data_IF_361357326439
#
_entry.id   IF_361357326439
#
_cell.length_a   1.000
_cell.length_b   1.000
_cell.length_c   1.000
_cell.angle_alpha   90.00
_cell.angle_beta   90.00
_cell.angle_gamma   90.00
#
_symmetry.space_group_name_H-M   'P 1'
#
loop_
_entity.id
_entity.type
_entity.pdbx_description
1 polymer ?
#
# COMPACT_ATOMS: atom_id res chain seq x y z
N UNK A 1 -9.67 12.31 39.86
CA UNK A 1 -9.71 13.26 38.33
C UNK A 1 -10.86 14.30 38.88
N UNK A 2 -10.65 15.40 39.33
CA UNK A 2 -11.90 16.30 39.35
C UNK A 2 -12.94 16.80 38.49
N UNK A 3 -14.35 16.70 38.48
CA UNK A 3 -14.97 17.12 37.29
C UNK A 3 -14.71 18.14 36.43
N UNK A 4 -13.52 19.13 36.83
CA UNK A 4 -13.02 20.20 35.54
C UNK A 4 -11.94 19.45 35.41
N UNK A 5 -11.43 18.63 35.37
CA UNK A 5 -10.41 17.99 34.63
C UNK A 5 -11.01 17.12 33.30
N UNK A 6 -12.12 16.82 33.82
CA UNK A 6 -12.88 15.72 33.05
C UNK A 6 -13.70 16.78 31.82
N UNK A 7 -14.07 17.85 31.94
CA UNK A 7 -14.92 18.99 31.37
C UNK A 7 -13.43 19.63 30.13
N UNK A 8 -11.83 19.59 31.15
CA UNK A 8 -11.28 20.35 30.17
C UNK A 8 -10.96 19.39 28.90
N UNK A 9 -10.75 18.02 29.35
CA UNK A 9 -10.60 16.90 28.25
C UNK A 9 -11.67 16.61 27.49
N UNK A 10 -12.82 16.64 27.52
CA UNK A 10 -13.84 16.68 26.55
C UNK A 10 -13.82 18.05 25.51
N UNK A 11 -13.47 19.37 26.34
CA UNK A 11 -13.62 20.49 25.40
C UNK A 11 -12.23 20.69 24.16
N UNK A 12 -10.95 20.15 24.93
CA UNK A 12 -9.89 19.80 24.10
C UNK A 12 -10.04 18.55 22.97
N UNK A 13 -10.75 17.66 23.11
CA UNK A 13 -10.94 16.51 22.18
C UNK A 13 -11.93 16.70 21.27
N UNK A 14 -13.27 17.79 21.41
CA UNK A 14 -14.25 18.52 20.15
C UNK A 14 -13.60 18.72 19.11
N UNK A 15 -12.44 19.63 18.45
CA UNK A 15 -11.87 20.31 17.65
C UNK A 15 -11.33 19.44 16.88
N UNK A 16 -10.99 17.96 17.54
CA UNK A 16 -9.90 16.97 16.91
C UNK A 16 -11.03 16.04 16.21
N UNK A 17 -12.20 15.52 17.03
CA UNK A 17 -13.24 15.10 16.29
C UNK A 17 -14.05 15.95 15.54
N UNK A 18 -14.09 17.23 15.32
CA UNK A 18 -14.72 18.10 14.13
C UNK A 18 -14.00 17.91 13.40
N UNK A 19 -12.35 17.99 13.38
CA UNK A 19 -11.70 17.97 11.84
C UNK A 19 -11.81 16.36 11.53
N UNK A 20 -12.14 15.49 12.53
CA UNK A 20 -12.27 14.18 11.74
C UNK A 20 -13.36 13.56 10.96
N UNK A 21 -14.68 14.61 11.52
CA UNK A 21 -15.76 14.39 11.62
C UNK A 21 -15.91 15.02 9.76
N UNK A 22 -15.83 16.44 9.72
CA UNK A 22 -15.59 17.11 8.82
C UNK A 22 -14.68 16.56 7.33
N UNK A 23 -13.52 16.45 7.39
CA UNK A 23 -12.83 15.81 6.96
C UNK A 23 -12.40 14.54 6.88
N UNK A 24 -12.77 13.77 7.53
CA UNK A 24 -12.66 11.85 7.34
C UNK A 24 -14.39 11.45 6.80
N UNK A 25 -14.74 11.65 8.22
CA UNK A 25 -16.51 11.25 7.76
C UNK A 25 -17.53 11.66 6.65
N UNK A 26 -17.23 12.98 6.61
CA UNK A 26 -18.21 13.46 5.98
C UNK A 26 -18.22 13.23 3.93
N UNK A 27 -16.94 13.18 3.53
CA UNK A 27 -16.20 13.22 2.14
C UNK A 27 -16.50 11.45 2.40
N UNK A 28 -16.22 10.52 2.73
CA UNK A 28 -16.70 9.28 2.23
C UNK A 28 -18.52 8.80 3.19
N UNK A 29 -19.11 9.48 3.61
CA UNK A 29 -20.56 9.68 3.79
C UNK A 29 -21.11 9.86 2.56
N UNK A 30 -20.65 11.29 1.86
CA UNK A 30 -21.10 11.97 0.36
C UNK A 30 -20.59 10.54 -0.52
N UNK A 31 -19.91 10.32 -0.59
CA UNK A 31 -19.23 9.22 -1.62
C UNK A 31 -20.07 7.67 -1.61
N UNK A 32 -20.72 7.49 -0.11
CA UNK A 32 -21.45 6.49 -0.34
C UNK A 32 -23.29 6.70 -0.43
N UNK A 33 -23.59 7.86 -0.36
CA UNK A 33 -24.86 8.80 -1.12
C UNK A 33 -24.59 8.98 -2.51
N UNK A 34 -23.64 9.62 -3.04
CA UNK A 34 -23.64 9.39 -4.44
C UNK A 34 -23.77 7.98 -4.92
N UNK A 35 -23.14 7.05 -4.34
CA UNK A 35 -23.24 5.76 -4.87
C UNK A 35 -24.27 4.91 -5.12
N UNK A 36 -25.61 5.69 -5.17
CA UNK A 36 -27.03 5.01 -4.99
C UNK A 36 -27.56 6.09 -6.32
N UNK A 37 -26.74 6.93 -6.63
CA UNK A 37 -27.33 7.93 -7.44
C UNK A 37 -27.69 7.46 -8.35
N UNK A 38 -28.67 7.94 -9.66
CA UNK A 38 -28.71 7.62 -11.09
C UNK A 38 -27.14 8.46 -11.61
N UNK A 39 -26.45 8.00 -12.61
CA UNK A 39 -25.19 8.58 -13.26
C UNK A 39 -25.99 9.22 -14.56
N UNK A 40 -25.73 10.30 -15.03
CA UNK A 40 -25.98 10.63 -15.94
C UNK A 40 -25.06 11.85 -16.84
N UNK A 41 -25.11 12.61 -17.65
CA UNK A 41 -23.99 12.55 -19.14
C UNK A 41 -23.49 14.35 -18.15
N UNK A 42 -24.40 14.60 -17.00
CA UNK A 42 -24.21 15.81 -16.47
C UNK A 42 -23.75 15.64 -15.16
N UNK A 43 -23.34 14.35 -14.33
CA UNK A 43 -22.88 14.28 -13.53
C UNK A 43 -23.71 13.27 -12.63
N UNK A 44 -24.68 13.44 -11.88
CA UNK A 44 -25.55 12.38 -11.44
C UNK A 44 -27.06 13.29 -10.86
N UNK A 45 -28.16 12.54 -10.84
CA UNK A 45 -29.24 13.00 -10.63
C UNK A 45 -29.56 12.17 -9.51
N UNK A 46 -30.40 13.28 -8.40
CA UNK A 46 -30.69 12.60 -6.95
C UNK A 46 -31.56 11.76 -6.53
N UNK A 47 -31.75 10.77 -7.25
CA UNK A 47 -32.73 9.98 -7.65
C UNK A 47 -32.10 8.50 -6.89
N UNK A 48 -32.28 7.73 -6.02
CA UNK A 48 -31.26 6.63 -4.98
C UNK A 48 -32.18 5.28 -6.30
N UNK A 49 -31.06 4.49 -6.44
CA UNK A 49 -31.45 3.21 -7.34
C UNK A 49 -29.98 2.15 -6.66
N UNK A 50 -30.16 0.97 -6.52
CA UNK A 50 -29.30 0.35 -6.51
C UNK A 50 -28.77 -0.32 -8.09
N UNK A 51 -28.60 0.30 -9.09
CA UNK A 51 -28.35 0.16 -10.64
C UNK A 51 -27.18 -0.22 -10.49
N UNK A 52 -26.51 1.03 -9.64
CA UNK A 52 -24.95 0.84 -10.11
C UNK A 52 -24.28 -0.43 -9.43
N UNK A 53 -25.13 -0.93 -8.20
CA UNK A 53 -24.24 -1.98 -7.65
C UNK A 53 -24.59 -3.84 -8.48
N UNK A 54 -25.98 -3.24 -8.98
CA UNK A 54 -26.53 -4.74 -9.79
C UNK A 54 -25.63 -4.64 -10.61
N UNK A 55 -24.87 -3.57 -11.81
CA UNK A 55 -24.44 -3.68 -12.70
C UNK A 55 -22.71 -4.06 -12.36
N UNK A 56 -22.46 -3.44 -10.99
CA UNK A 56 -21.00 -3.59 -10.91
C UNK A 56 -20.97 -5.42 -10.24
N UNK A 57 -21.79 -5.96 -9.30
CA UNK A 57 -22.05 -7.53 -9.04
C UNK A 57 -22.32 -8.04 -10.28
N UNK A 58 -23.38 -7.64 -11.37
CA UNK A 58 -23.42 -8.79 -12.84
C UNK A 58 -22.27 -8.68 -13.67
N UNK A 59 -21.02 -8.57 -13.44
CA UNK A 59 -20.63 -7.37 -14.45
C UNK A 59 -19.24 -8.49 -14.23
N UNK A 60 -18.66 -9.36 -15.07
CA UNK A 60 -17.79 -10.33 -15.32
C UNK A 60 -16.32 -9.29 -15.70
N UNK A 61 -16.57 -8.39 -16.55
CA UNK A 61 -15.29 -7.14 -16.30
C UNK A 61 -15.03 -7.20 -14.81
N UNK A 62 -15.90 -6.23 -13.96
CA UNK A 62 -15.69 -6.08 -12.60
C UNK A 62 -14.61 -6.96 -11.37
N UNK A 63 -15.36 -8.35 -11.78
CA UNK A 63 -14.37 -9.64 -11.23
C UNK A 63 -13.26 -9.55 -11.43
N UNK A 64 -13.02 -9.59 -12.91
CA UNK A 64 -11.78 -9.81 -13.95
C UNK A 64 -10.86 -9.07 -13.36
N UNK A 65 -11.19 -7.51 -12.98
CA UNK A 65 -10.60 -5.97 -12.67
C UNK A 65 -10.48 -6.11 -11.13
N UNK A 66 -11.53 -6.86 -10.25
CA UNK A 66 -11.04 -7.06 -8.96
C UNK A 66 -9.74 -7.96 -8.68
N UNK A 67 -9.94 -9.13 -9.14
CA UNK A 67 -8.71 -10.66 -9.28
C UNK A 67 -7.76 -9.80 -9.49
N UNK A 68 -7.56 -9.21 -10.98
CA UNK A 68 -6.32 -8.52 -11.40
C UNK A 68 -5.41 -7.97 -10.47
N UNK A 69 -6.42 -6.49 -9.74
CA UNK A 69 -5.93 -5.89 -8.94
C UNK A 69 -5.12 -6.56 -7.46
N UNK A 70 -6.11 -7.39 -6.90
CA UNK A 70 -5.53 -8.01 -5.67
C UNK A 70 -4.96 -8.93 -5.88
N UNK A 71 -4.48 -9.82 -6.72
CA UNK A 71 -3.35 -10.50 -7.38
C UNK A 71 -1.89 -9.36 -7.83
N UNK A 72 -2.15 -8.84 -8.20
CA UNK A 72 -1.12 -7.92 -8.25
C UNK A 72 -0.76 -7.12 -7.16
N UNK A 73 -1.36 -6.59 -6.47
CA UNK A 73 -1.29 -6.11 -5.30
C UNK A 73 -0.47 -7.13 -4.30
N UNK A 74 -0.81 -8.17 -4.02
CA UNK A 74 -0.40 -9.33 -3.44
C UNK A 74 1.02 -10.07 -3.51
N UNK A 75 1.22 -9.80 -4.70
CA UNK A 75 2.60 -10.29 -5.42
C UNK A 75 3.41 -8.91 -5.38
N UNK A 76 3.09 -7.58 -5.32
CA UNK A 76 4.26 -7.05 -4.62
C UNK A 76 4.24 -6.75 -3.55
N UNK A 77 2.99 -6.91 -2.83
CA UNK A 77 3.53 -6.78 -0.80
C UNK A 77 4.62 -8.26 -0.40
N UNK A 78 4.19 -9.62 -1.22
CA UNK A 78 5.13 -10.27 -1.11
C UNK A 78 6.85 -10.01 -1.57
N UNK A 79 7.00 -9.35 -2.28
CA UNK A 79 8.06 -8.77 -3.11
C UNK A 79 8.38 -8.04 -2.20
N UNK A 80 7.92 -6.88 -1.60
CA UNK A 80 8.08 -6.15 -0.55
C UNK A 80 8.11 -6.18 0.66
N UNK A 81 8.31 -7.09 0.93
CA UNK A 81 8.07 -8.07 2.36
C UNK A 81 9.61 -9.19 2.12
N UNK A 82 9.96 -9.01 0.84
CA UNK A 82 11.21 -10.08 0.81
C UNK A 82 12.49 -9.31 0.61
N UNK A 83 12.31 -8.39 0.31
CA UNK A 83 13.11 -7.57 -0.27
C UNK A 83 13.24 -6.23 1.33
N UNK A 84 11.94 -5.92 1.64
CA UNK A 84 11.62 -4.66 2.96
C UNK A 84 12.57 -5.57 3.89
N UNK A 85 12.08 -7.20 4.60
CA UNK A 85 12.26 -7.18 5.65
C UNK A 85 14.01 -7.34 5.97
N UNK A 86 14.82 -8.00 5.21
CA UNK A 86 16.63 -8.14 5.28
C UNK A 86 16.92 -6.38 5.41
N UNK A 87 16.48 -5.60 4.55
CA UNK A 87 16.62 -4.34 4.88
C UNK A 87 16.91 -3.29 6.20
N UNK A 88 15.00 -3.70 6.51
CA UNK A 88 14.93 -3.27 8.19
C UNK A 88 15.65 -4.20 8.72
N UNK A 89 16.47 -5.26 9.11
CA UNK A 89 16.80 -5.96 9.44
C UNK A 89 18.30 -5.49 9.78
N UNK A 90 18.52 -5.05 8.94
CA UNK A 90 20.14 -5.05 8.86
C UNK A 90 20.07 -3.41 9.17
N UNK A 91 19.03 -2.93 9.20
CA UNK A 91 19.18 -1.85 9.87
C UNK A 91 19.19 -1.50 11.53
N UNK A 92 18.30 -2.09 11.35
CA UNK A 92 18.13 -2.44 13.10
C UNK A 92 19.07 -3.35 13.88
N UNK A 93 19.97 -3.65 13.31
CA UNK A 93 20.59 -4.77 14.14
C UNK A 93 22.78 -4.61 13.49
N UNK A 94 22.68 -4.36 12.27
CA UNK A 94 24.09 -4.39 12.16
C UNK A 94 24.43 -3.02 11.70
N UNK A 95 23.45 -1.75 11.54
CA UNK A 95 23.89 -0.37 11.33
C UNK A 95 23.85 -0.12 12.95
N UNK A 96 25.12 -0.10 13.59
CA UNK A 96 25.41 0.39 15.00
C UNK A 96 25.14 1.50 15.15
N UNK A 97 25.21 2.66 14.36
CA UNK A 97 25.58 4.15 14.59
C UNK A 97 24.28 4.71 14.15
N UNK A 98 23.52 5.68 14.80
CA UNK A 98 22.54 6.17 15.05
C UNK A 98 21.93 6.88 13.48
N UNK A 99 23.34 7.85 13.62
CA UNK A 99 23.57 8.75 12.13
C UNK A 99 23.38 7.99 11.19
N UNK A 100 23.97 7.08 11.02
CA UNK A 100 24.08 6.01 9.98
C UNK A 100 22.51 5.77 9.54
N UNK A 101 22.24 5.03 10.99
CA UNK A 101 20.39 4.44 10.62
C UNK A 101 19.49 5.94 10.01
N UNK A 102 19.85 7.09 10.96
CA UNK A 102 19.03 8.04 10.00
C UNK A 102 19.58 8.27 8.93
N UNK A 103 20.43 8.51 7.87
CA UNK A 103 21.00 8.73 6.88
C UNK A 103 20.51 8.01 6.04
N UNK A 104 20.19 6.49 6.13
CA UNK A 104 19.80 5.36 5.59
C UNK A 104 18.29 5.96 5.31
N UNK A 105 17.59 6.20 6.33
CA UNK A 105 16.32 5.96 6.31
C UNK A 105 15.66 7.39 5.65
N UNK A 106 16.83 8.48 5.32
CA UNK A 106 16.83 9.84 4.92
C UNK A 106 16.82 9.55 3.67
N UNK A 107 18.23 8.81 2.98
CA UNK A 107 17.86 8.24 1.83
C UNK A 107 16.66 7.60 1.13
N UNK A 108 16.51 7.02 1.66
CA UNK A 108 15.06 6.17 1.17
C UNK A 108 13.72 6.78 0.97
N UNK A 109 13.56 7.86 1.65
CA UNK A 109 12.70 9.14 1.73
C UNK A 109 12.86 10.11 0.31
N UNK A 110 13.94 10.24 0.14
CA UNK A 110 14.53 11.03 -0.60
C UNK A 110 13.12 10.60 -2.13
N UNK A 111 13.47 9.39 -2.81
CA UNK A 111 12.56 9.81 -3.64
C UNK A 111 11.22 10.06 -3.57
N UNK A 112 10.56 10.38 -2.69
CA UNK A 112 9.50 10.73 -2.21
C UNK A 112 9.44 12.09 -2.09
N UNK A 113 10.55 13.21 -2.42
CA UNK A 113 10.31 14.29 -2.18
C UNK A 113 10.26 14.85 -3.79
N UNK A 114 9.95 13.58 -4.65
CA UNK A 114 9.42 14.08 -6.10
C UNK A 114 8.34 13.55 -6.42
N UNK A 115 7.54 14.20 -7.08
CA UNK A 115 6.30 13.99 -7.48
C UNK A 115 6.16 13.01 -8.13
N UNK A 116 4.75 12.32 -7.84
CA UNK A 116 4.52 10.93 -7.99
C UNK A 116 4.44 10.92 -9.83
N UNK A 117 4.33 11.72 -10.67
CA UNK A 117 3.64 11.54 -11.55
C UNK A 117 5.72 11.42 -12.45
N UNK A 118 6.30 12.10 -12.34
CA UNK A 118 7.35 12.49 -12.53
C UNK A 118 8.49 11.02 -12.52
N UNK A 119 8.34 10.71 -11.00
CA UNK A 119 9.04 9.61 -10.71
C UNK A 119 8.37 8.35 -11.61
N UNK A 120 7.28 7.85 -11.44
CA UNK A 120 6.55 7.04 -12.41
C UNK A 120 6.96 7.27 -13.91
N UNK A 121 7.26 8.30 -14.59
CA UNK A 121 7.70 8.66 -15.64
C UNK A 121 9.25 7.96 -15.91
N UNK A 122 9.74 8.58 -14.89
CA UNK A 122 11.29 8.14 -15.34
C UNK A 122 11.81 6.63 -15.37
N UNK A 123 10.69 6.11 -15.09
CA UNK A 123 11.11 4.52 -15.69
C UNK A 123 10.89 4.36 -17.09
N UNK A 124 10.11 5.39 -18.00
CA UNK A 124 10.39 5.37 -19.78
C UNK A 124 11.68 4.96 -19.99
N UNK A 125 12.61 5.17 -19.78
CA UNK A 125 14.14 5.25 -20.18
C UNK A 125 14.76 4.52 -19.51
N UNK A 126 14.34 3.24 -18.37
CA UNK A 126 14.97 2.50 -17.59
C UNK A 126 14.18 1.10 -18.16
N UNK A 127 12.98 0.84 -18.66
CA UNK A 127 12.19 -0.25 -18.87
C UNK A 127 12.14 -0.50 -20.37
N UNK A 128 12.14 0.70 -20.92
CA UNK A 128 11.79 0.92 -22.83
C UNK A 128 12.81 0.06 -23.38
N UNK A 129 12.32 -0.24 -24.81
CA UNK A 129 13.26 -1.16 -25.71
C UNK A 129 14.57 -1.03 -25.77
N UNK A 130 14.77 0.41 -26.13
CA UNK A 130 16.07 0.72 -26.08
C UNK A 130 16.78 1.35 -24.69
N UNK A 131 16.22 1.30 -23.60
CA UNK A 131 16.39 1.32 -21.89
C UNK A 131 17.66 0.96 -21.22
N UNK A 132 17.70 1.55 -20.34
CA UNK A 132 18.89 0.74 -19.69
C UNK A 132 19.18 -0.65 -19.20
N UNK A 133 17.76 -1.36 -18.74
CA UNK A 133 17.91 -2.83 -18.83
C UNK A 133 17.82 -3.29 -19.70
N UNK A 134 17.24 -3.47 -21.19
CA UNK A 134 17.15 -3.97 -22.44
C UNK A 134 18.69 -3.80 -22.80
N UNK A 135 19.78 -2.78 -22.31
CA UNK A 135 20.81 -2.59 -23.17
C UNK A 135 21.71 -3.86 -22.87
N UNK A 136 21.33 -3.51 -21.10
CA UNK A 136 21.98 -4.41 -19.99
C UNK A 136 22.20 -5.86 -20.77
N UNK A 137 20.69 -6.33 -20.66
CA UNK A 137 20.50 -7.72 -20.58
C UNK A 137 20.92 -8.02 -22.12
N UNK A 138 20.90 -7.21 -23.08
CA UNK A 138 21.51 -7.77 -24.57
C UNK A 138 22.90 -7.93 -24.40
N UNK A 139 24.00 -7.21 -23.44
CA UNK A 139 25.32 -6.86 -23.68
C UNK A 139 25.73 -8.01 -22.85
N UNK A 140 24.87 -8.26 -21.82
CA UNK A 140 25.05 -9.79 -20.97
C UNK A 140 24.93 -10.87 -21.76
N UNK A 141 24.28 -10.83 -22.82
CA UNK A 141 24.31 -12.38 -23.72
C UNK A 141 22.89 -12.53 -23.35
N UNK A 142 21.90 -11.97 -22.02
CA UNK A 142 20.97 -12.90 -21.96
C UNK A 142 19.43 -12.85 -22.60
N UNK A 143 19.71 -12.23 -23.74
CA UNK A 143 19.00 -11.54 -24.79
C UNK A 143 19.32 -11.54 -26.02
N UNK A 144 18.86 -11.92 -26.98
CA UNK A 144 19.29 -11.77 -28.32
C UNK A 144 18.28 -10.25 -29.10
N UNK A 145 17.62 -9.96 -28.22
CA UNK A 145 16.52 -8.63 -29.25
C UNK A 145 15.69 -8.03 -27.80
N UNK A 146 15.46 -6.84 -28.36
CA UNK A 146 14.95 -6.07 -26.57
C UNK A 146 13.21 -6.77 -26.00
N UNK A 147 13.74 -6.76 -24.99
CA UNK A 147 12.20 -7.38 -24.07
C UNK A 147 11.21 -6.21 -24.37
N UNK A 148 10.12 -6.57 -24.39
CA UNK A 148 8.61 -5.70 -24.20
C UNK A 148 8.74 -5.42 -22.45
N UNK A 149 9.05 -5.21 -21.87
CA UNK A 149 9.37 -4.33 -19.96
C UNK A 149 8.26 -3.92 -20.33
N UNK A 150 7.92 -2.77 -20.67
CA UNK A 150 6.94 -1.71 -21.06
C UNK A 150 5.60 -2.24 -20.95
N UNK A 151 4.26 -1.87 -20.38
CA UNK A 151 3.14 -2.04 -21.09
C UNK A 151 2.72 -3.55 -20.53
N UNK A 152 3.23 -4.05 -18.68
CA UNK A 152 3.08 -5.51 -19.02
C UNK A 152 3.02 -5.22 -17.23
N UNK A 153 2.49 -6.47 -16.69
CA UNK A 153 2.45 -7.04 -15.49
C UNK A 153 3.44 -6.21 -14.56
N UNK A 154 4.89 -7.12 -15.04
CA UNK A 154 6.07 -6.57 -14.18
C UNK A 154 6.33 -5.51 -14.63
N UNK A 155 6.40 -4.14 -15.40
CA UNK A 155 6.43 -3.00 -15.22
C UNK A 155 5.81 -2.33 -13.97
N UNK A 156 4.02 -2.92 -14.20
CA UNK A 156 3.49 -2.27 -12.71
C UNK A 156 3.71 -2.43 -11.26
N UNK A 157 4.48 -3.74 -11.27
CA UNK A 157 5.11 -4.93 -10.20
C UNK A 157 6.13 -3.65 -9.67
N UNK A 158 7.25 -3.96 -10.52
CA UNK A 158 7.98 -3.23 -10.73
C UNK A 158 8.40 -1.26 -10.15
N UNK A 159 7.34 -0.68 -10.64
CA UNK A 159 7.20 0.31 -10.57
C UNK A 159 6.75 1.14 -8.72
N UNK A 160 5.68 -0.58 -8.50
CA UNK A 160 4.79 0.10 -7.33
C UNK A 160 5.92 -0.69 -6.57
N UNK A 161 6.72 -1.70 -6.62
CA UNK A 161 7.65 -2.15 -4.97
C UNK A 161 8.87 -0.96 -5.13
N UNK A 162 9.23 -0.31 -6.06
CA UNK A 162 10.49 0.47 -5.63
C UNK A 162 9.04 2.07 -5.29
N UNK A 163 7.88 1.94 -5.73
CA UNK A 163 7.54 3.20 -4.82
C UNK A 163 7.11 2.87 -3.72
N UNK A 164 6.80 1.59 -3.05
CA UNK A 164 5.65 1.19 -1.81
C UNK A 164 6.31 0.59 -0.73
N UNK A 165 8.14 -0.05 -1.56
CA UNK A 165 8.74 -0.71 -0.41
C UNK A 165 9.46 0.17 0.58
N UNK A 166 9.16 1.08 0.99
CA UNK A 166 9.64 2.39 1.95
C UNK A 166 8.90 1.98 2.90
N UNK A 167 7.38 1.59 2.78
CA UNK A 167 6.03 1.61 3.72
C UNK A 167 5.78 -0.03 3.90
N UNK A 168 6.86 -0.86 3.55
CA UNK A 168 7.42 -2.27 4.08
C UNK A 168 8.18 -1.71 5.45
N UNK A 169 9.43 -1.52 4.75
CA UNK A 169 10.74 -1.04 5.70
C UNK A 169 10.76 -0.36 6.74
N UNK A 170 9.44 0.34 6.77
CA UNK A 170 9.73 1.36 8.32
C UNK A 170 9.01 1.02 9.28
N UNK A 171 7.71 0.27 9.02
CA UNK A 171 7.10 0.03 10.16
C UNK A 171 8.23 -1.48 10.69
N UNK A 172 8.62 -2.25 10.12
CA UNK A 172 9.50 -3.97 10.17
C UNK A 172 10.89 -2.86 10.88
N UNK A 173 10.94 -2.28 10.84
CA UNK A 173 12.03 -1.67 11.48
C UNK A 173 11.72 -1.06 12.54
N UNK A 174 11.15 0.14 12.67
CA UNK A 174 10.18 0.58 13.87
C UNK A 174 9.91 -0.57 15.13
N UNK A 175 9.49 -1.68 14.58
CA UNK A 175 8.96 -3.35 15.24
C UNK A 175 10.81 -3.52 15.88
N UNK A 176 11.63 -4.64 15.04
CA UNK A 176 12.79 -4.87 15.39
C UNK A 176 13.39 -3.84 16.40
N UNK A 177 13.49 -2.75 16.10
CA UNK A 177 14.38 -1.45 16.91
C UNK A 177 13.92 -1.70 18.82
N UNK A 178 12.41 -2.15 18.28
CA UNK A 178 12.03 -2.27 19.77
C UNK A 178 12.04 -3.49 20.97
N UNK A 179 12.79 -4.76 20.15
CA UNK A 179 12.46 -5.95 20.30
C UNK A 179 14.02 -5.73 21.04
N UNK A 180 14.00 -6.35 22.81
CA UNK A 180 14.62 -6.78 23.62
C UNK A 180 15.74 -7.38 23.06
N UNK A 181 17.07 -7.16 23.06
CA UNK A 181 18.04 -8.08 22.70
C UNK A 181 17.86 -9.39 23.80
N UNK A 182 18.31 -9.33 25.05
CA UNK A 182 18.16 -10.04 25.70
C UNK A 182 17.52 -11.76 25.62
N UNK A 183 16.41 -11.39 24.86
CA UNK A 183 15.08 -12.47 24.84
C UNK A 183 16.16 -13.41 23.32
N UNK A 184 16.58 -12.47 22.55
CA UNK A 184 17.20 -12.81 21.79
C UNK A 184 18.85 -14.15 22.20
N UNK A 185 19.33 -13.36 23.47
CA UNK A 185 20.27 -13.78 24.15
C UNK A 185 20.09 -15.11 24.65
N UNK A 186 18.99 -14.73 25.48
CA UNK A 186 18.15 -16.24 26.11
C UNK A 186 18.44 -17.43 25.07
N UNK A 187 17.38 -17.24 23.63
CA UNK A 187 17.37 -18.48 23.01
C UNK A 187 18.76 -18.95 22.50
N UNK A 188 19.49 -18.38 22.93
CA UNK A 188 20.94 -18.46 22.55
C UNK A 188 21.86 -19.40 23.59
N UNK A 189 21.66 -18.81 24.56
CA UNK A 189 22.15 -19.14 25.91
C UNK A 189 21.12 -20.98 26.20
N UNK A 190 20.41 -21.11 25.39
CA UNK A 190 19.77 -22.24 25.72
C UNK A 190 19.85 -23.52 24.53
N UNK A 191 20.71 -22.61 23.15
CA UNK A 191 21.62 -23.84 22.77
C UNK A 191 21.16 -23.56 21.21
N UNK A 192 20.03 -22.66 20.72
CA UNK A 192 19.43 -22.39 19.52
C UNK A 192 20.57 -21.69 18.65
N UNK A 193 21.04 -22.14 17.46
CA UNK A 193 21.27 -21.18 16.27
C UNK A 193 20.63 -19.98 15.83
N UNK A 194 21.46 -18.87 15.18
CA UNK A 194 21.05 -17.90 14.72
C UNK A 194 19.49 -18.02 14.08
N UNK A 195 19.60 -18.82 13.39
CA UNK A 195 18.16 -19.00 12.37
C UNK A 195 17.20 -19.31 13.71
N UNK A 196 17.14 -19.72 14.33
CA UNK A 196 16.32 -20.91 15.15
C UNK A 196 15.63 -19.22 16.04
N UNK A 197 17.04 -19.11 16.44
CA UNK A 197 16.49 -17.64 17.59
C UNK A 197 15.84 -16.65 16.62
N UNK A 198 16.03 -15.99 15.83
CA UNK A 198 15.60 -15.37 14.73
C UNK A 198 13.63 -15.67 13.88
N UNK A 199 13.82 -17.17 13.83
CA UNK A 199 12.32 -17.84 13.88
C UNK A 199 11.21 -17.37 15.12
N UNK A 200 12.16 -18.12 16.11
CA UNK A 200 11.40 -18.21 17.66
C UNK A 200 11.35 -17.01 18.33
N UNK A 201 12.03 -16.16 18.00
CA UNK A 201 12.28 -14.58 18.85
C UNK A 201 12.39 -13.53 17.80
N UNK A 202 12.55 -13.09 16.94
CA UNK A 202 12.46 -12.17 16.57
C UNK A 202 11.46 -11.73 15.38
N UNK A 203 11.04 -12.95 14.68
CA UNK A 203 10.13 -13.19 13.30
C UNK A 203 8.86 -12.87 14.22
N UNK A 204 8.72 -13.40 15.20
CA UNK A 204 7.38 -13.39 16.13
C UNK A 204 6.77 -12.03 16.37
N UNK A 205 8.11 -11.26 17.23
CA UNK A 205 8.22 -10.04 17.73
C UNK A 205 7.84 -9.20 16.85
N UNK A 206 8.08 -9.46 15.93
CA UNK A 206 8.11 -7.89 14.37
C UNK A 206 7.24 -8.46 13.56
N UNK A 207 6.48 -9.64 13.97
CA UNK A 207 5.13 -9.99 13.11
C UNK A 207 4.11 -8.29 12.69
N UNK A 208 4.16 -8.01 14.46
CA UNK A 208 3.17 -6.37 13.71
C UNK A 208 3.65 -5.22 13.15
N UNK A 209 4.93 -5.13 12.66
CA UNK A 209 5.39 -4.19 11.96
C UNK A 209 5.42 -4.91 10.43
N UNK A 210 5.47 -6.03 9.99
CA UNK A 210 5.23 -6.74 8.78
C UNK A 210 3.78 -6.47 8.74
N UNK A 211 2.63 -6.99 9.52
CA UNK A 211 1.47 -6.72 9.23
C UNK A 211 1.21 -5.53 8.81
N UNK A 212 1.31 -3.96 9.88
CA UNK A 212 1.01 -2.98 9.37
C UNK A 212 1.73 -2.59 8.20
N UNK A 213 2.81 -2.83 7.54
CA UNK A 213 3.73 -2.60 6.46
C UNK A 213 3.08 -3.14 4.94
N UNK A 214 2.66 -4.53 5.35
CA UNK A 214 1.64 -5.03 4.50
C UNK A 214 0.45 -4.22 3.86
N UNK A 215 -0.25 -4.10 4.98
CA UNK A 215 -1.61 -3.23 4.98
C UNK A 215 -1.50 -1.92 4.12
N UNK A 216 -0.18 -1.34 4.22
CA UNK A 216 0.22 0.05 3.74
C UNK A 216 0.44 -0.12 2.22
N UNK A 217 0.92 -1.22 2.14
CA UNK A 217 1.31 -1.54 0.45
C UNK A 217 0.08 -1.82 -0.30
N UNK A 218 -0.67 -2.77 0.09
CA UNK A 218 -1.83 -3.23 0.04
C UNK A 218 -2.48 -2.44 -0.81
N UNK A 219 -2.88 -1.21 -0.04
CA UNK A 219 -3.94 -0.24 0.55
C UNK A 219 -3.15 0.65 -0.85
N UNK A 220 -2.35 1.20 -0.89
CA UNK A 220 -1.26 1.94 -1.65
C UNK A 220 -1.58 1.25 -2.95
N UNK A 221 -1.15 0.03 -3.81
CA UNK A 221 -1.31 -0.33 -5.10
C UNK A 221 -2.45 -0.77 -5.53
N UNK A 222 -3.45 -0.98 -4.65
CA UNK A 222 -4.61 -1.10 -4.98
C UNK A 222 -5.41 0.25 -5.35
N UNK A 223 -5.31 1.43 -4.33
CA UNK A 223 -5.62 2.26 -4.81
C UNK A 223 -4.94 3.56 -5.84
N UNK A 224 -3.19 2.53 -6.47
CA UNK A 224 -3.06 3.39 -7.45
C UNK A 224 -3.89 3.03 -8.62
N UNK A 225 -3.95 4.68 -9.75
CA UNK A 225 -4.14 4.77 -10.65
C UNK A 225 -3.42 5.29 -11.82
N UNK A 226 -2.46 6.04 -10.84
CA UNK A 226 -1.69 6.43 -12.58
C UNK A 226 -0.54 5.70 -12.93
N UNK A 227 -0.11 4.60 -12.32
CA UNK A 227 0.70 3.64 -12.68
C UNK A 227 0.01 2.58 -13.35
N UNK A 228 -1.03 2.23 -13.42
CA UNK A 228 -1.58 1.68 -14.43
C UNK A 228 -2.43 2.82 -16.02
N UNK A 229 -2.25 3.94 -15.41
CA UNK A 229 -2.57 4.68 -16.42
C UNK A 229 -1.24 4.41 -17.72
N UNK A 230 -0.17 5.16 -16.97
CA UNK A 230 1.04 5.09 -17.26
C UNK A 230 2.11 3.95 -18.30
N UNK A 231 1.45 2.48 -17.62
CA UNK A 231 2.39 1.44 -17.48
C UNK A 231 1.72 0.31 -18.14
N UNK A 232 0.76 -0.21 -17.60
CA UNK A 232 -0.28 -0.71 -18.14
C UNK A 232 -0.61 -1.39 -19.13
N UNK A 233 -0.15 -0.71 -20.10
CA UNK A 233 -0.68 -1.59 -21.24
C UNK A 233 -2.30 -1.64 -21.67
N UNK A 234 -3.04 -1.43 -21.32
CA UNK A 234 -4.45 -1.88 -20.99
C UNK A 234 -5.10 -2.69 -20.11
N UNK A 235 -3.94 -3.11 -18.95
CA UNK A 235 -4.50 -3.60 -17.54
C UNK A 235 -4.99 -2.63 -17.20
N UNK A 236 -6.19 -3.17 -16.56
CA UNK A 236 -7.46 -2.38 -15.84
C UNK A 236 -7.08 -2.76 -14.27
N UNK A 237 -7.44 -1.66 -13.54
CA UNK A 237 -7.13 -2.17 -11.94
C UNK A 237 -7.98 -0.83 -11.28
N UNK A 238 -8.59 -1.91 -10.07
CA UNK A 238 -10.06 -0.71 -9.72
C UNK A 238 -9.54 0.47 -9.09
N UNK A 239 -8.19 1.21 -9.20
CA UNK A 239 -8.22 2.60 -8.93
C UNK A 239 -8.43 2.68 -10.35
N UNK A 240 -7.54 2.45 -11.66
CA UNK A 240 -7.66 2.90 -13.15
C UNK A 240 -9.40 2.89 -13.33
N UNK A 241 -10.39 2.29 -13.03
CA UNK A 241 -11.99 2.29 -13.31
C UNK A 241 -12.32 3.51 -12.45
N UNK A 242 -11.79 3.58 -11.06
CA UNK A 242 -12.56 4.72 -10.54
C UNK A 242 -12.22 5.96 -10.89
N UNK A 243 -10.76 5.63 -11.91
CA UNK A 243 -10.17 7.29 -12.08
C UNK A 243 -11.32 7.54 -13.36
N UNK A 244 -11.25 6.49 -14.23
CA UNK A 244 -11.59 6.75 -15.73
C UNK A 244 -13.51 6.96 -15.47
N UNK A 245 -13.91 6.39 -14.66
CA UNK A 245 -15.07 6.48 -14.69
C UNK A 245 -15.52 8.02 -13.87
N UNK A 246 -14.99 8.33 -12.68
CA UNK A 246 -14.56 10.14 -12.28
C UNK A 246 -14.12 10.77 -13.74
N UNK A 247 -13.67 10.51 -14.71
CA UNK A 247 -12.87 11.58 -15.59
C UNK A 247 -14.27 11.79 -16.81
N UNK A 248 -14.67 10.64 -16.71
CA UNK A 248 -15.82 10.64 -17.71
C UNK A 248 -17.60 11.20 -17.15
N UNK A 249 -17.46 11.87 -16.09
CA UNK A 249 -18.50 12.51 -15.21
C UNK A 249 -19.38 11.04 -14.78
N UNK A 250 -19.29 9.93 -14.61
CA UNK A 250 -19.90 9.02 -14.30
C UNK A 250 -19.73 8.40 -13.11
N UNK A 251 -19.75 9.78 -11.72
CA UNK A 251 -20.00 9.65 -10.28
C UNK A 251 -20.22 8.56 -9.54
N UNK A 252 -21.48 8.24 -10.15
CA UNK A 252 -22.13 7.31 -8.72
C UNK A 252 -21.45 6.01 -9.13
N UNK A 253 -21.16 5.62 -10.51
CA UNK A 253 -20.42 4.24 -10.78
C UNK A 253 -18.87 4.19 -10.31
N UNK A 254 -18.25 5.19 -10.38
CA UNK A 254 -16.97 5.72 -9.78
C UNK A 254 -17.20 5.80 -7.73
N UNK A 255 -18.57 5.97 -7.81
CA UNK A 255 -18.59 5.98 -6.30
C UNK A 255 -18.96 4.68 -5.88
N UNK A 256 -19.60 4.19 -6.59
CA UNK A 256 -20.29 2.57 -5.90
C UNK A 256 -18.78 2.00 -6.29
N UNK A 257 -17.74 1.85 -7.18
CA UNK A 257 -16.59 1.17 -6.90
C UNK A 257 -15.42 1.58 -6.30
N UNK A 258 -15.81 2.76 -5.46
CA UNK A 258 -15.13 3.07 -4.00
C UNK A 258 -15.35 3.33 -3.03
N UNK A 259 -16.69 2.75 -2.95
CA UNK A 259 -17.00 1.76 -1.74
C UNK A 259 -17.01 0.24 -1.59
N UNK A 260 -17.23 -0.42 -2.49
CA UNK A 260 -16.17 -1.75 -2.74
C UNK A 260 -15.20 -1.69 -2.30
N UNK A 261 -14.16 -0.95 -2.60
CA UNK A 261 -12.55 -0.97 -2.70
C UNK A 261 -12.68 -0.59 -1.15
N UNK A 262 -13.29 0.41 -0.62
CA UNK A 262 -13.15 0.51 1.07
C UNK A 262 -13.69 -0.87 1.62
N UNK A 263 -14.93 -1.52 1.06
CA UNK A 263 -15.11 -2.41 1.72
C UNK A 263 -14.65 -3.91 1.51
N UNK A 264 -13.10 -3.89 1.10
CA UNK A 264 -12.77 -4.90 0.53
C UNK A 264 -11.39 -5.25 1.38
N UNK A 265 -10.87 -3.36 1.52
CA UNK A 265 -10.09 -2.80 2.38
C UNK A 265 -10.19 -3.61 3.55
N UNK A 266 -11.48 -2.72 4.35
CA UNK A 266 -12.10 -3.33 5.64
C UNK A 266 -11.85 -4.37 5.81
N UNK A 267 -12.25 -5.78 5.15
CA UNK A 267 -12.72 -6.90 5.57
C UNK A 267 -11.02 -7.33 4.89
N UNK A 268 -9.82 -7.23 4.16
CA UNK A 268 -8.93 -7.54 4.46
C UNK A 268 -7.96 -6.93 6.23
N UNK A 269 -7.80 -6.07 6.07
CA UNK A 269 -7.81 -5.18 7.25
C UNK A 269 -8.23 -5.92 8.30
N UNK A 270 -9.48 -6.03 8.62
CA UNK A 270 -9.88 -7.00 9.87
C UNK A 270 -9.66 -8.32 9.92
N UNK A 271 -9.36 -9.07 8.81
CA UNK A 271 -8.71 -10.51 8.68
C UNK A 271 -7.63 -10.58 9.26
N UNK A 272 -6.63 -9.52 8.64
CA UNK A 272 -5.35 -9.74 9.11
C UNK A 272 -4.91 -8.99 10.50
N UNK A 273 -5.82 -7.82 10.68
CA UNK A 273 -5.86 -7.52 12.19
C UNK A 273 -6.14 -8.79 13.51
N UNK A 274 -6.94 -9.45 12.98
CA UNK A 274 -7.84 -10.87 13.77
C UNK A 274 -6.36 -11.56 14.39
N UNK A 275 -4.89 -12.43 13.50
CA UNK A 275 -4.58 -12.55 13.52
C UNK A 275 -3.46 -12.05 14.38
N UNK A 276 -3.06 -10.45 14.70
CA UNK A 276 -1.90 -10.20 15.05
C UNK A 276 -2.00 -9.64 16.02
N UNK A 277 -1.78 -9.25 17.62
CA UNK A 277 -2.25 -7.85 18.64
C UNK A 277 -0.92 -6.64 17.75
N UNK A 278 -2.05 -5.84 17.43
CA UNK A 278 -0.78 -4.46 17.16
C UNK A 278 -1.03 -3.68 18.39
N UNK A 279 -1.59 -3.90 19.54
CA UNK A 279 -0.84 -3.66 21.24
C UNK A 279 0.53 -3.01 21.14
N UNK A 280 1.13 -4.31 20.97
CA UNK A 280 3.13 -4.85 20.83
C UNK A 280 3.60 -3.62 20.07
N UNK A 281 2.96 -2.60 19.39
CA UNK A 281 3.24 -1.60 18.65
C UNK A 281 3.72 -0.50 19.65
N UNK A 282 2.57 -0.09 19.91
CA UNK A 282 2.52 1.48 20.60
C UNK A 282 2.91 1.05 22.46
#
# INVERSE_FOLDING_TARGET
MSRFEKLQNHVLIIPSMLVVAVFGILPLAFIVLVSFYQASFEGFIPVFTPSNYSALFGSALTAKVLYTTLRLSAITVALALVLGYPIAYTLAYKVRSPRKQTFVLLMLIIPFLMDYSIRTLSWYPILGAKGFVNIFLQQAGVTSGPLSLLFSESSLIAIWLQTYVLFMITPIYLALVKIDPSGVDAARTLGASSWQAFLSVTLPLSLPGVVVGSIYVLVSTISDYATPELFGGGIQTVGLEIAQRASSFLWPEAAAFAVLLILVFLALSYLVLRFVDIQQLF
#
